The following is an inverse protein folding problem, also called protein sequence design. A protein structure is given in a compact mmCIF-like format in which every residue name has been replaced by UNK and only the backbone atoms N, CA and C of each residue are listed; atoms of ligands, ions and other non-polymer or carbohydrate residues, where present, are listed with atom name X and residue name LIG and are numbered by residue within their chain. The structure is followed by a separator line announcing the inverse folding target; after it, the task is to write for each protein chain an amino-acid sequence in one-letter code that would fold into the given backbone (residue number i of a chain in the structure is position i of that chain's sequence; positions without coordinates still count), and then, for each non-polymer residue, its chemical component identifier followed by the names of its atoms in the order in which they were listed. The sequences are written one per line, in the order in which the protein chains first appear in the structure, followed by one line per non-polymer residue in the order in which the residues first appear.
data_IF_646367230186
#
_entry.id   IF_646367230186
#
_cell.length_a   1.000
_cell.length_b   1.000
_cell.length_c   1.000
_cell.angle_alpha   90.00
_cell.angle_beta   90.00
_cell.angle_gamma   90.00
#
_symmetry.space_group_name_H-M   'P 1'
#
loop_
_entity.id
_entity.type
_entity.pdbx_description
1 polymer ?
#
# COMPACT_ATOMS: atom_id res chain seq x y z
N UNK A 1 -4.81 -25.23 11.73
CA UNK A 1 -5.53 -24.07 10.10
C UNK A 1 -4.85 -22.62 10.47
N UNK A 2 -4.89 -22.34 9.33
CA UNK A 2 -3.61 -21.17 8.77
C UNK A 2 -5.00 -20.03 8.98
N UNK A 3 -5.35 -19.12 9.54
CA UNK A 3 -5.68 -17.58 8.97
C UNK A 3 -5.56 -16.67 7.80
N UNK A 4 -6.71 -16.53 7.57
CA UNK A 4 -6.45 -15.22 6.69
C UNK A 4 -5.64 -14.58 6.66
N UNK A 5 -4.69 -14.34 5.34
CA UNK A 5 -4.22 -12.90 5.29
C UNK A 5 -4.88 -11.82 5.11
N UNK A 6 -4.83 -11.13 5.65
CA UNK A 6 -5.64 -9.61 5.89
C UNK A 6 -5.25 -8.33 4.90
N UNK A 7 -4.46 -8.85 3.79
CA UNK A 7 -3.83 -8.23 3.06
C UNK A 7 -4.81 -8.34 1.64
N UNK A 8 -5.25 -9.36 2.17
CA UNK A 8 -6.18 -10.06 0.46
C UNK A 8 -7.39 -9.20 1.00
N UNK A 9 -8.08 -8.45 -0.50
CA UNK A 9 -9.07 -7.68 -0.38
C UNK A 9 -10.33 -7.87 0.09
N UNK A 10 -10.57 -9.83 -0.09
CA UNK A 10 -11.97 -10.23 0.61
C UNK A 10 -11.72 -9.93 1.69
N UNK A 11 -10.60 -10.41 2.43
CA UNK A 11 -10.71 -10.28 4.46
C UNK A 11 -10.34 -9.02 4.91
N UNK A 12 -9.81 -8.26 4.06
CA UNK A 12 -9.69 -6.60 4.30
C UNK A 12 -10.71 -6.44 4.58
N UNK A 13 -11.80 -5.78 3.04
CA UNK A 13 -13.21 -5.47 3.48
C UNK A 13 -14.35 -6.10 4.07
N UNK A 14 -13.86 -7.79 4.49
CA UNK A 14 -14.74 -7.72 5.27
C UNK A 14 -14.70 -7.90 6.83
N UNK A 15 -13.22 -7.52 7.18
CA UNK A 15 -13.00 -7.19 8.16
C UNK A 15 -13.25 -6.17 8.78
N UNK A 16 -12.91 -4.81 8.23
CA UNK A 16 -12.60 -3.59 8.17
C UNK A 16 -13.95 -2.91 7.94
N UNK A 17 -14.60 -3.13 6.71
CA UNK A 17 -15.81 -2.66 6.13
C UNK A 17 -17.41 -3.36 6.81
N UNK A 18 -17.22 -4.32 7.52
CA UNK A 18 -18.69 -5.07 8.11
C UNK A 18 -18.94 -3.92 9.38
N UNK A 19 -20.20 -4.11 9.25
CA UNK A 19 -21.04 -3.25 10.51
C UNK A 19 -20.93 -3.37 12.49
N UNK A 20 -20.57 -4.73 11.87
CA UNK A 20 -20.74 -5.42 13.08
C UNK A 20 -18.87 -5.39 13.76
N UNK A 21 -18.05 -4.85 12.92
CA UNK A 21 -16.71 -4.75 13.36
C UNK A 21 -16.61 -3.49 13.34
N UNK A 22 -17.08 -2.50 13.40
CA UNK A 22 -16.67 -1.02 13.64
C UNK A 22 -15.80 -0.78 14.36
N UNK A 23 -15.87 -1.27 15.95
CA UNK A 23 -14.96 -1.23 17.13
C UNK A 23 -13.65 -1.70 16.31
N UNK A 24 -13.39 -2.39 15.53
CA UNK A 24 -11.69 -2.74 14.86
C UNK A 24 -11.32 -1.98 13.91
N UNK A 25 -12.43 -1.27 12.83
CA UNK A 25 -11.75 0.06 12.26
C UNK A 25 -11.54 1.05 12.82
N UNK A 26 -12.46 1.49 14.36
CA UNK A 26 -12.56 2.62 14.96
C UNK A 26 -10.63 2.51 15.89
N UNK A 27 -10.14 1.26 16.73
CA UNK A 27 -9.16 1.20 16.62
C UNK A 27 -8.02 1.65 15.55
N UNK A 28 -7.95 0.81 14.75
CA UNK A 28 -7.06 0.86 13.19
C UNK A 28 -7.06 2.65 13.48
N UNK A 29 -8.22 3.20 13.07
CA UNK A 29 -8.61 4.40 12.75
C UNK A 29 -7.60 5.13 13.63
N UNK A 30 -7.75 5.36 14.78
CA UNK A 30 -7.08 5.91 16.07
C UNK A 30 -5.41 5.54 16.56
N UNK A 31 -5.62 4.45 15.71
CA UNK A 31 -3.88 3.97 16.07
C UNK A 31 -3.30 4.79 15.22
N UNK A 32 -3.28 5.41 14.27
CA UNK A 32 -2.92 6.57 13.02
C UNK A 32 -3.31 7.87 13.66
N UNK A 33 -4.00 8.30 14.08
CA UNK A 33 -4.05 9.38 14.44
C UNK A 33 -3.54 10.43 15.48
N UNK A 34 -3.01 11.22 16.03
CA UNK A 34 -2.98 12.04 17.26
C UNK A 34 -4.18 11.79 17.94
N UNK A 35 -4.02 11.32 19.70
CA UNK A 35 -4.77 11.85 20.63
C UNK A 35 -6.14 12.53 20.41
N UNK A 36 -5.73 13.75 20.54
CA UNK A 36 -6.48 14.94 19.66
C UNK A 36 -7.65 14.63 18.81
N UNK A 37 -6.99 13.79 17.63
CA UNK A 37 -8.42 13.69 16.58
C UNK A 37 -9.15 12.22 16.73
N UNK A 38 -8.54 12.00 17.88
CA UNK A 38 -9.52 10.14 18.27
C UNK A 38 -11.09 10.80 18.17
N UNK A 39 -11.26 9.28 17.11
CA UNK A 39 -12.60 8.35 16.72
C UNK A 39 -13.46 8.11 17.76
N UNK A 40 -14.80 8.38 17.97
CA UNK A 40 -15.49 7.77 19.03
C UNK A 40 -16.82 6.48 18.52
N UNK A 41 -17.05 7.49 16.98
CA UNK A 41 -18.07 6.15 16.65
C UNK A 41 -17.97 6.84 14.88
N UNK A 42 -18.31 6.07 13.98
CA UNK A 42 -18.46 5.80 12.60
C UNK A 42 -19.54 5.25 11.70
N UNK A 43 -19.92 5.91 10.87
CA UNK A 43 -20.63 5.49 9.57
C UNK A 43 -19.70 5.16 8.88
N UNK A 44 -20.18 3.65 8.15
CA UNK A 44 -19.49 3.60 7.40
C UNK A 44 -20.16 3.97 5.40
N UNK A 45 -19.91 4.46 4.86
CA UNK A 45 -20.37 4.44 3.25
C UNK A 45 -20.96 3.63 2.54
N UNK A 46 -19.83 2.68 2.24
CA UNK A 46 -19.92 1.62 2.10
C UNK A 46 -19.95 0.26 2.69
N UNK A 47 -20.64 0.02 3.05
CA UNK A 47 -20.33 -1.31 4.04
C UNK A 47 -20.28 -2.28 3.22
N UNK A 48 -19.55 -3.54 3.88
CA UNK A 48 -19.08 -4.66 3.16
C UNK A 48 -20.58 -5.59 3.09
N UNK A 49 -20.53 -6.09 1.55
CA UNK A 49 -21.71 -6.48 1.20
C UNK A 49 -21.12 -8.20 0.12
N UNK A 50 -21.60 -9.15 0.58
CA UNK A 50 -20.91 -10.81 -0.11
C UNK A 50 -21.75 -10.28 -2.08
N UNK A 51 -23.15 -10.04 -1.77
CA UNK A 51 -23.66 -9.84 -3.13
C UNK A 51 -23.39 -8.82 -4.11
N UNK A 52 -22.47 -7.74 -3.67
CA UNK A 52 -22.71 -6.52 -3.98
C UNK A 52 -20.90 -7.10 -4.32
N UNK A 53 -20.42 -7.66 -3.91
CA UNK A 53 -18.93 -7.88 -4.02
C UNK A 53 -18.82 -9.28 -5.15
N UNK A 54 -19.56 -9.86 -5.25
CA UNK A 54 -19.57 -10.93 -6.38
C UNK A 54 -20.07 -10.48 -7.72
N UNK A 55 -20.77 -9.10 -7.53
CA UNK A 55 -21.47 -8.91 -8.89
C UNK A 55 -20.10 -7.82 -9.63
N UNK A 56 -19.33 -7.81 -9.00
CA UNK A 56 -18.20 -6.90 -9.09
C UNK A 56 -18.77 -5.00 -9.09
N UNK A 57 -19.71 -4.90 -8.14
CA UNK A 57 -20.26 -3.96 -7.95
C UNK A 57 -20.36 -2.87 -6.65
N UNK A 58 -19.04 -3.46 -5.68
CA UNK A 58 -18.34 -2.87 -4.94
C UNK A 58 -17.58 -1.57 -5.10
N UNK A 59 -17.40 -0.80 -4.64
CA UNK A 59 -16.78 0.99 -4.19
C UNK A 59 -15.12 0.23 -5.25
N UNK A 60 -14.49 1.38 -6.14
CA UNK A 60 -13.53 1.58 -6.32
C UNK A 60 -12.90 1.21 -4.90
N UNK A 61 -13.06 2.48 -4.31
CA UNK A 61 -12.55 2.33 -2.83
C UNK A 61 -12.77 1.44 -1.52
N UNK A 62 -11.63 1.41 -1.18
CA UNK A 62 -11.78 -0.25 -0.12
C UNK A 62 -12.95 -0.01 0.76
N UNK A 63 -12.72 1.12 2.08
CA UNK A 63 -13.30 1.59 3.01
C UNK A 63 -13.62 2.98 3.20
N UNK A 64 -14.97 3.63 3.03
CA UNK A 64 -15.37 5.21 3.03
C UNK A 64 -16.24 5.37 4.57
N UNK A 65 -16.05 5.81 5.46
CA UNK A 65 -16.40 5.84 6.42
C UNK A 65 -16.60 7.67 7.10
N UNK A 66 -17.06 8.27 7.78
CA UNK A 66 -17.55 9.31 8.31
C UNK A 66 -17.62 9.37 9.92
N UNK A 67 -17.13 10.00 10.80
CA UNK A 67 -17.02 10.04 12.00
C UNK A 67 -17.74 11.22 12.62
N UNK A 68 -17.91 10.81 14.13
CA UNK A 68 -19.17 11.58 14.75
C UNK A 68 -19.15 13.08 14.42
N UNK A 69 -17.96 13.99 13.91
CA UNK A 69 -17.60 14.88 14.21
C UNK A 69 -18.17 15.42 12.53
N UNK A 70 -18.22 14.67 11.87
CA UNK A 70 -18.31 14.70 10.09
C UNK A 70 -17.12 14.59 9.34
N UNK A 71 -16.14 14.17 9.87
CA UNK A 71 -14.71 13.57 8.88
C UNK A 71 -15.06 12.63 8.33
N UNK A 72 -14.39 12.88 6.91
CA UNK A 72 -14.28 11.83 5.96
C UNK A 72 -13.18 10.45 6.02
N UNK A 73 -12.98 9.79 5.82
CA UNK A 73 -12.00 8.32 5.74
C UNK A 73 -12.02 7.46 4.43
N UNK A 74 -10.90 7.94 3.92
CA UNK A 74 -10.60 6.64 2.92
C UNK A 74 -9.44 6.00 3.16
N UNK A 75 -9.71 4.48 3.60
CA UNK A 75 -9.04 3.79 3.61
C UNK A 75 -8.72 2.53 2.44
N UNK A 76 -7.41 2.49 2.09
CA UNK A 76 -7.08 2.39 1.08
C UNK A 76 -5.77 1.15 1.56
N UNK A 77 -5.83 -0.31 1.12
CA UNK A 77 -4.76 -1.59 1.12
C UNK A 77 -4.47 -1.97 -0.35
N UNK A 78 -3.26 -1.70 -0.76
CA UNK A 78 -2.39 -1.80 -1.85
C UNK A 78 -1.52 -2.51 -2.26
N UNK A 79 -1.23 -4.17 -2.53
CA UNK A 79 -0.64 -5.40 -2.08
C UNK A 79 0.76 -5.18 -3.50
N UNK A 80 0.59 -4.46 -4.19
CA UNK A 80 1.61 -4.07 -5.66
C UNK A 80 1.92 -3.04 -6.15
N UNK A 81 2.85 -2.57 -6.05
CA UNK A 81 3.27 -1.27 -6.67
C UNK A 81 2.45 -0.92 -8.29
N UNK A 82 1.53 -0.26 -8.77
CA UNK A 82 1.36 -0.18 -9.73
C UNK A 82 1.71 1.46 -10.40
N UNK A 83 2.58 1.79 -11.25
CA UNK A 83 3.25 3.12 -11.51
C UNK A 83 2.25 4.24 -10.96
N UNK A 84 2.75 5.59 -10.46
CA UNK A 84 1.67 6.24 -10.22
C UNK A 84 0.75 6.23 -9.29
N UNK A 85 0.87 5.59 -7.93
CA UNK A 85 0.49 5.61 -6.67
C UNK A 85 -0.01 6.77 -6.55
N UNK A 86 0.90 7.41 -5.76
CA UNK A 86 0.50 9.46 -5.53
C UNK A 86 -0.40 9.53 -6.31
N UNK A 87 -0.79 9.65 -8.18
CA UNK A 87 -1.80 9.97 -8.96
C UNK A 87 -2.92 9.56 -7.99
N UNK A 88 -2.29 8.31 -7.63
CA UNK A 88 -4.22 7.68 -7.14
C UNK A 88 -4.53 7.88 -5.87
N UNK A 89 -3.73 8.17 -4.94
CA UNK A 89 -4.04 8.46 -3.64
C UNK A 89 -4.93 9.86 -3.48
N UNK A 90 -3.95 10.37 -4.36
CA UNK A 90 -4.36 12.25 -4.73
C UNK A 90 -6.33 12.11 -5.06
N UNK A 91 -6.40 11.16 -6.26
CA UNK A 91 -7.52 11.20 -6.66
C UNK A 91 -8.85 10.43 -6.16
N UNK A 92 -8.32 9.50 -5.85
CA UNK A 92 -9.09 8.94 -4.17
C UNK A 92 -9.31 9.91 -3.34
N UNK A 93 -8.35 10.57 -2.55
CA UNK A 93 -8.99 11.44 -1.69
C UNK A 93 -10.08 12.63 -2.40
N UNK A 94 -9.64 13.19 -3.62
CA UNK A 94 -10.55 14.49 -4.32
C UNK A 94 -11.78 13.53 -4.10
N UNK A 95 -11.83 12.45 -4.70
CA UNK A 95 -13.26 12.10 -5.22
C UNK A 95 -13.84 12.47 -3.70
N UNK A 96 -13.18 11.29 -2.71
CA UNK A 96 -14.10 11.26 -1.66
C UNK A 96 -14.49 12.71 -1.09
N UNK A 97 -14.40 13.68 -1.16
CA UNK A 97 -13.87 15.75 -0.49
C UNK A 97 -14.71 15.52 -1.08
N UNK A 98 -14.80 15.71 -3.00
CA UNK A 98 -15.67 16.27 -3.63
C UNK A 98 -17.20 15.69 -3.83
N UNK A 99 -17.14 14.18 -3.33
CA UNK A 99 -18.65 13.44 -3.33
C UNK A 99 -19.44 13.98 -2.08
N UNK A 100 -18.55 14.88 -1.06
CA UNK A 100 -19.61 15.37 0.16
C UNK A 100 -20.42 16.51 -0.47
N UNK A 101 -20.84 16.89 -1.75
CA UNK A 101 -21.47 18.11 -1.57
C UNK A 101 -22.10 17.59 -3.46
N UNK A 102 -23.31 18.13 -3.33
CA UNK A 102 -23.59 18.32 -5.01
C UNK A 102 -23.95 19.63 -5.65
N UNK A 103 -24.17 19.38 -6.63
CA UNK A 103 -23.95 21.00 -7.37
C UNK A 103 -25.54 21.92 -6.89
N UNK A 104 -24.11 22.73 -6.73
CA UNK A 104 -25.58 23.75 -5.67
C UNK A 104 -25.25 24.23 -4.60
N UNK A 105 -25.13 23.12 -4.34
CA UNK A 105 -24.17 23.31 -2.35
C UNK A 105 -23.63 24.10 -2.12
N UNK A 106 -23.00 24.57 -0.70
CA UNK A 106 -23.00 25.72 -0.24
C UNK A 106 -21.07 24.80 0.35
N UNK A 107 -19.82 25.09 0.03
CA UNK A 107 -18.71 25.05 0.32
C UNK A 107 -18.22 24.80 1.63
N UNK A 108 -18.77 25.39 2.60
CA UNK A 108 -18.78 25.48 4.03
C UNK A 108 -19.34 23.86 4.75
N UNK A 109 -20.10 23.08 3.67
CA UNK A 109 -20.19 22.03 3.90
C UNK A 109 -19.59 20.73 4.29
N UNK A 110 -18.34 21.63 3.23
CA UNK A 110 -17.14 20.09 3.17
C UNK A 110 -16.21 20.09 4.43
N UNK A 111 -15.87 19.09 4.91
CA UNK A 111 -15.79 18.47 5.98
C UNK A 111 -13.74 17.93 5.99
N UNK A 112 -13.08 17.68 6.95
CA UNK A 112 -11.35 16.85 6.50
C UNK A 112 -12.04 15.64 6.22
N UNK A 113 -11.29 15.55 4.98
CA UNK A 113 -11.05 14.28 4.69
C UNK A 113 -9.84 13.67 4.95
N UNK A 114 -9.67 12.51 5.57
CA UNK A 114 -7.90 11.90 5.96
C UNK A 114 -7.93 10.14 4.96
N UNK A 115 -7.41 10.86 3.82
CA UNK A 115 -6.84 9.00 3.40
C UNK A 115 -5.44 8.46 4.06
N UNK A 116 -6.01 7.12 4.45
CA UNK A 116 -4.95 6.36 4.88
C UNK A 116 -4.62 5.03 4.08
N UNK A 117 -3.68 5.12 3.79
CA UNK A 117 -2.89 4.41 2.19
C UNK A 117 -2.18 3.46 3.19
N UNK A 118 -2.88 1.96 3.21
CA UNK A 118 -1.89 0.99 3.54
C UNK A 118 -0.69 0.39 2.27
N UNK A 119 0.13 0.29 2.38
CA UNK A 119 1.11 -0.09 0.93
C UNK A 119 2.02 -1.40 1.97
N UNK A 120 1.96 -2.53 0.47
CA UNK A 120 2.97 -3.91 1.01
C UNK A 120 4.19 -3.43 0.17
N UNK A 121 4.58 -2.34 -0.52
CA UNK A 121 5.74 -2.54 -0.75
C UNK A 121 6.10 -0.84 -0.60
N UNK A 122 7.74 -0.80 -0.79
CA UNK A 122 8.15 0.72 -0.41
C UNK A 122 7.64 1.83 -1.66
N UNK A 123 7.49 2.81 -1.49
CA UNK A 123 6.88 3.75 -2.30
C UNK A 123 7.73 5.44 -2.57
N UNK A 124 7.65 5.53 -0.82
CA UNK A 124 8.29 6.69 -0.19
C UNK A 124 9.89 6.66 -0.20
N UNK A 125 10.71 7.87 -0.23
CA UNK A 125 11.79 8.06 0.15
C UNK A 125 12.43 8.23 2.04
N UNK A 126 11.14 8.67 2.25
CA UNK A 126 11.38 8.28 3.67
C UNK A 126 11.49 6.72 4.50
N UNK A 127 12.66 6.90 5.83
CA UNK A 127 13.00 5.53 6.20
C UNK A 127 11.98 4.80 7.11
N UNK A 128 10.71 6.13 7.86
CA UNK A 128 10.03 5.70 8.61
C UNK A 128 8.53 4.92 8.35
N UNK A 129 8.42 3.74 8.50
CA UNK A 129 7.26 3.38 8.25
C UNK A 129 5.79 3.79 7.74
N UNK A 130 5.71 4.89 8.63
CA UNK A 130 4.39 5.37 8.97
C UNK A 130 4.61 7.15 8.42
N UNK A 131 4.19 7.58 7.36
CA UNK A 131 4.15 8.95 6.75
C UNK A 131 2.85 9.75 6.69
N UNK A 132 2.87 11.13 6.96
CA UNK A 132 1.39 12.10 7.39
C UNK A 132 2.22 13.34 6.58
N UNK A 133 1.23 13.29 5.23
CA UNK A 133 1.14 14.65 4.42
C UNK A 133 0.04 15.23 4.58
N UNK A 134 0.44 16.75 4.65
CA UNK A 134 -0.34 18.07 5.14
C UNK A 134 -0.23 19.25 3.88
N UNK A 135 -1.17 20.23 3.47
CA UNK A 135 -0.69 21.42 3.09
C UNK A 135 -0.61 22.79 4.00
N UNK A 136 0.92 22.77 3.26
CA UNK A 136 1.78 23.97 4.09
C UNK A 136 1.83 25.38 3.45
N UNK A 137 2.07 26.08 3.66
CA UNK A 137 2.44 27.23 2.81
C UNK A 137 4.38 26.75 3.10
N UNK A 138 4.77 27.36 1.66
CA UNK A 138 6.35 26.75 1.58
C UNK A 138 7.13 27.83 2.45
N UNK A 139 7.16 28.81 2.22
CA UNK A 139 7.98 29.81 3.33
C UNK A 139 7.81 30.10 5.08
N UNK A 140 6.05 29.35 5.20
CA UNK A 140 6.22 30.14 6.58
C UNK A 140 5.89 28.58 7.29
N UNK A 141 5.70 27.46 6.49
CA UNK A 141 6.03 26.37 7.19
C UNK A 141 4.09 26.74 8.14
N UNK A 142 3.32 27.20 7.73
CA UNK A 142 2.13 27.01 8.56
C UNK A 142 1.14 26.65 7.64
N UNK A 143 0.68 25.47 8.69
CA UNK A 143 -0.80 24.49 7.57
C UNK A 143 -1.44 25.54 6.67
N UNK A 144 -2.28 25.40 5.53
CA UNK A 144 -3.60 26.33 5.35
C UNK A 144 -4.53 25.89 5.58
N UNK A 145 -4.68 24.91 5.62
CA UNK A 145 -6.01 24.36 5.98
C UNK A 145 -5.76 23.05 6.81
N UNK A 146 -6.77 22.16 7.54
CA UNK A 146 -6.48 20.96 7.62
C UNK A 146 -7.46 20.16 7.48
N UNK A 147 -8.68 20.39 6.15
CA UNK A 147 -9.34 19.64 5.65
C UNK A 147 -8.81 18.45 4.38
N UNK A 148 -7.28 18.95 4.43
CA UNK A 148 -6.76 17.99 3.64
C UNK A 148 -5.66 16.77 4.56
N UNK A 149 -5.49 15.57 4.94
CA UNK A 149 -4.16 15.05 5.28
C UNK A 149 -4.47 13.82 4.77
N UNK A 150 -3.54 13.01 4.39
CA UNK A 150 -3.11 11.88 3.77
C UNK A 150 -2.11 11.07 4.91
N UNK A 151 -1.98 9.91 4.92
CA UNK A 151 -1.12 8.96 5.57
C UNK A 151 -0.72 7.64 4.72
N UNK A 152 0.80 7.36 4.93
CA UNK A 152 1.14 6.24 3.98
C UNK A 152 1.45 5.36 5.19
N UNK A 153 1.34 4.15 5.43
CA UNK A 153 1.71 3.19 5.97
C UNK A 153 2.66 1.75 5.67
N UNK A 154 3.60 1.93 4.94
CA UNK A 154 4.66 1.44 4.16
C UNK A 154 4.75 -0.21 5.09
N UNK A 155 4.11 -1.00 5.17
CA UNK A 155 4.21 -2.43 5.53
C UNK A 155 5.67 -2.94 5.43
N UNK A 156 6.04 -3.06 4.72
CA UNK A 156 8.13 -3.33 4.42
C UNK A 156 8.99 -2.89 5.00
N UNK A 157 8.62 -1.57 5.12
CA UNK A 157 9.19 -0.68 6.44
C UNK A 157 9.00 -0.84 8.00
N UNK A 158 7.69 -1.72 7.89
CA UNK A 158 7.97 -2.49 9.75
C UNK A 158 8.39 -3.29 9.96
N UNK A 159 9.48 -3.25 10.84
CA UNK A 159 10.73 -3.98 10.74
C UNK A 159 10.52 -4.58 12.27
N UNK A 160 9.97 -4.33 13.15
CA UNK A 160 9.68 -4.67 14.63
C UNK A 160 9.08 -5.75 15.09
N UNK A 161 9.85 -6.89 15.77
CA UNK A 161 9.45 -8.28 16.70
C UNK A 161 8.14 -7.83 16.91
N UNK A 162 7.45 -9.12 17.57
CA UNK A 162 6.29 -8.96 18.47
C UNK A 162 6.77 -8.50 19.98
N UNK A 163 8.01 -8.86 20.51
CA UNK A 163 8.39 -8.31 21.71
C UNK A 163 8.22 -7.13 21.68
N UNK A 164 8.80 -6.05 20.77
CA UNK A 164 9.17 -4.61 20.33
C UNK A 164 7.67 -3.83 20.34
N UNK A 165 6.83 -4.53 20.22
CA UNK A 165 5.67 -3.38 19.94
C UNK A 165 5.49 -2.52 20.79
N UNK A 166 5.39 -1.13 20.85
CA UNK A 166 4.97 -0.16 21.95
C UNK A 166 3.79 0.47 22.11
N UNK A 167 3.26 0.76 20.75
CA UNK A 167 2.32 1.68 19.93
C UNK A 167 1.17 0.52 19.60
N UNK A 168 -0.29 1.30 19.69
CA UNK A 168 -0.92 0.80 18.75
C UNK A 168 -1.09 0.69 17.56
N UNK A 169 -0.34 2.06 17.11
CA UNK A 169 -0.05 1.38 15.88
C UNK A 169 0.98 0.30 15.45
N UNK A 170 1.89 0.15 15.98
CA UNK A 170 2.86 -0.92 15.73
C UNK A 170 2.08 -2.52 15.77
N UNK A 171 0.85 -2.86 16.55
CA UNK A 171 0.32 -3.68 16.51
C UNK A 171 -0.66 -4.20 15.64
N UNK A 172 -1.02 -2.90 15.28
CA UNK A 172 -2.17 -2.81 13.79
C UNK A 172 -0.68 -3.14 12.89
N UNK A 173 0.07 -2.92 12.81
CA UNK A 173 1.04 -3.11 11.55
C UNK A 173 1.33 -4.01 11.85
N UNK A 174 2.14 -4.68 12.40
CA UNK A 174 2.19 -5.98 13.10
C UNK A 174 1.35 -6.77 12.18
N UNK A 175 0.00 -6.83 13.10
CA UNK A 175 -0.93 -7.50 12.55
C UNK A 175 -1.35 -7.79 10.95
N UNK A 176 -1.30 -6.84 10.55
CA UNK A 176 -1.73 -6.52 9.04
C UNK A 176 -0.37 -7.69 8.14
N UNK A 177 1.19 -7.20 8.36
CA UNK A 177 1.97 -7.95 8.21
C UNK A 177 2.36 -9.11 8.63
N UNK A 178 1.55 -9.62 9.57
CA UNK A 178 2.06 -11.24 9.63
C UNK A 178 1.01 -12.12 10.66
N UNK A 179 -0.23 -11.85 10.69
CA UNK A 179 -1.56 -12.16 11.39
C UNK A 179 -1.52 -13.39 10.69
N UNK A 180 -1.19 -14.16 9.63
CA UNK A 180 -1.63 -14.77 9.14
C UNK A 180 -0.35 -16.11 9.14
N UNK A 181 -0.01 -15.61 9.83
CA UNK A 181 1.63 -16.79 10.23
C UNK A 181 1.31 -16.91 11.68
N UNK A 182 0.80 -16.40 12.69
CA UNK A 182 0.56 -16.82 14.27
C UNK A 182 -0.39 -17.57 14.27
N UNK A 183 0.11 -18.73 15.18
CA UNK A 183 -0.49 -19.76 15.75
C UNK A 183 -1.61 -19.82 16.30
N UNK A 184 -2.92 -20.18 15.81
CA UNK A 184 -3.97 -19.66 16.63
C UNK A 184 -3.97 -19.76 18.11
N UNK A 185 -3.33 -20.67 18.57
CA UNK A 185 -3.71 -21.15 20.04
C UNK A 185 -2.12 -20.39 20.72
N UNK A 186 -1.43 -19.77 19.89
CA UNK A 186 -0.61 -18.37 20.63
C UNK A 186 -0.23 -17.40 20.42
N UNK A 187 -1.65 -16.38 20.55
CA UNK A 187 -1.08 -14.77 20.12
C UNK A 187 -0.09 -14.78 20.99
N UNK A 188 0.51 -13.60 20.18
CA UNK A 188 1.96 -12.69 21.07
C UNK A 188 1.20 -11.93 21.64
N UNK A 189 1.91 -11.77 23.18
CA UNK A 189 1.07 -11.08 24.47
C UNK A 189 1.01 -9.73 23.94
N UNK A 190 1.98 -8.88 23.19
CA UNK A 190 2.01 -7.59 22.87
C UNK A 190 1.11 -6.90 22.25
N UNK A 191 0.22 -8.35 20.89
CA UNK A 191 -0.46 -7.95 20.52
C UNK A 191 -2.02 -8.15 20.93
N UNK A 192 -2.35 -8.74 21.61
CA UNK A 192 -3.47 -9.21 22.45
C UNK A 192 -3.24 -8.32 23.77
N UNK A 193 -2.60 -7.39 23.59
CA UNK A 193 -2.74 -6.30 24.96
C UNK A 193 -4.02 -5.21 24.19
N UNK A 194 -3.63 -5.16 22.88
CA UNK A 194 -4.95 -4.42 22.21
C UNK A 194 -5.83 -5.46 21.78
N UNK A 195 -7.67 -5.15 22.49
CA UNK A 195 -8.45 -6.01 22.51
C UNK A 195 -9.10 -5.86 21.39
N UNK A 196 -8.63 -5.18 20.13
CA UNK A 196 -9.51 -4.81 18.93
C UNK A 196 -8.74 -5.63 18.13
N UNK A 197 -7.11 -5.51 18.13
CA UNK A 197 -6.35 -6.55 17.37
C UNK A 197 -6.40 -7.91 17.57
N UNK A 198 -6.42 -8.26 18.75
CA UNK A 198 -7.08 -10.00 19.63
C UNK A 198 -8.47 -10.10 18.58
N UNK A 199 -9.70 -9.22 18.69
CA UNK A 199 -10.55 -9.60 17.95
C UNK A 199 -10.19 -9.54 16.94
N UNK A 200 -9.67 -9.07 15.81
CA UNK A 200 -9.34 -9.18 14.56
C UNK A 200 -8.60 -9.65 14.00
N UNK A 201 -7.46 -10.66 14.89
CA UNK A 201 -6.82 -12.11 14.94
C UNK A 201 -8.26 -13.37 14.95
N UNK A 202 -8.86 -13.06 16.05
CA UNK A 202 -9.68 -13.97 15.96
C UNK A 202 -11.38 -14.56 14.33
N UNK A 203 -11.09 -13.07 14.50
CA UNK A 203 -11.98 -13.00 13.10
C UNK A 203 -11.24 -13.53 11.44
N UNK A 204 -10.15 -13.54 11.83
CA UNK A 204 -9.27 -14.32 10.20
C UNK A 204 -9.37 -15.49 10.59
N UNK A 205 -9.94 -16.23 11.46
CA UNK A 205 -10.00 -17.79 11.06
C UNK A 205 -10.75 -18.02 10.28
N UNK A 206 -10.26 -19.01 9.62
CA UNK A 206 -11.10 -19.44 8.25
C UNK A 206 -12.42 -20.22 8.42
N UNK A 207 -12.18 -20.91 9.44
CA UNK A 207 -13.35 -21.52 9.93
C UNK A 207 -14.80 -20.85 10.24
N UNK A 208 -14.73 -19.70 10.02
CA UNK A 208 -15.83 -18.68 9.96
C UNK A 208 -16.31 -17.67 8.64
N UNK A 209 -15.61 -18.69 7.75
CA UNK A 209 -16.00 -18.81 6.38
C UNK A 209 -16.84 -19.65 6.10
N UNK A 210 -18.24 -19.40 5.25
CA UNK A 210 -18.90 -19.79 4.68
C UNK A 210 -18.39 -20.86 3.30
N UNK A 211 -18.79 -21.68 2.63
CA UNK A 211 -17.99 -22.44 1.28
C UNK A 211 -17.91 -21.31 0.05
N UNK A 212 -18.87 -20.19 0.18
CA UNK A 212 -18.33 -19.04 -0.78
C UNK A 212 -17.70 -17.81 -0.41
N UNK A 213 -17.62 -17.70 0.09
CA UNK A 213 -17.18 -16.49 1.31
C UNK A 213 -15.36 -17.20 0.87
N UNK A 214 -15.50 -18.75 1.34
CA UNK A 214 -14.08 -19.16 1.31
C UNK A 214 -13.73 -19.41 -0.11
N UNK A 215 -14.46 -19.69 -1.39
CA UNK A 215 -13.80 -19.77 -2.84
C UNK A 215 -13.81 -18.45 -3.11
N UNK A 216 -14.54 -17.17 -2.51
CA UNK A 216 -13.65 -15.88 -2.89
C UNK A 216 -12.54 -15.24 -2.81
N UNK A 217 -12.13 -15.64 -0.95
CA UNK A 217 -11.15 -15.37 -0.84
C UNK A 217 -9.58 -15.91 -1.18
N UNK A 218 -10.19 -17.46 -1.54
CA UNK A 218 -9.01 -18.39 -2.51
C UNK A 218 -8.83 -17.88 -3.97
N UNK A 219 -9.94 -17.38 -4.62
CA UNK A 219 -9.83 -16.67 -6.00
C UNK A 219 -8.77 -15.48 -5.85
N UNK A 220 -9.33 -14.33 -4.67
CA UNK A 220 -8.34 -13.23 -4.50
C UNK A 220 -6.93 -12.94 -4.12
N UNK A 221 -6.98 -14.19 -3.34
CA UNK A 221 -5.54 -14.51 -3.19
C UNK A 221 -4.30 -15.56 -3.90
N UNK A 222 -5.16 -16.00 -5.32
CA UNK A 222 -4.43 -16.56 -6.29
C UNK A 222 -4.42 -15.64 -7.23
N UNK A 223 -5.01 -14.36 -7.41
CA UNK A 223 -4.75 -13.37 -8.02
C UNK A 223 -3.69 -12.65 -7.68
N UNK A 224 -3.47 -12.05 -6.42
CA UNK A 224 -2.86 -11.87 -5.86
C UNK A 224 -1.44 -12.19 -6.09
N UNK A 225 -1.06 -13.22 -5.92
CA UNK A 225 0.05 -14.41 -6.01
C UNK A 225 0.27 -14.13 -7.56
N UNK A 226 -0.23 -14.13 -8.40
CA UNK A 226 0.25 -13.99 -9.63
C UNK A 226 0.55 -12.93 -10.46
N UNK A 227 -0.38 -11.40 -9.45
CA UNK A 227 0.39 -10.22 -9.62
C UNK A 227 1.49 -10.20 -9.18
N UNK A 228 1.79 -10.81 -7.91
CA UNK A 228 3.22 -10.89 -7.55
C UNK A 228 4.38 -11.27 -8.47
N UNK A 229 3.88 -12.52 -9.31
CA UNK A 229 4.88 -13.17 -9.24
C UNK A 229 5.13 -12.67 -10.57
N UNK A 230 4.46 -11.99 -11.71
CA UNK A 230 4.41 -10.91 -12.57
C UNK A 230 5.21 -9.61 -12.58
N UNK A 231 4.81 -9.18 -11.38
CA UNK A 231 5.70 -7.82 -11.21
C UNK A 231 7.26 -8.24 -10.65
N UNK A 232 7.47 -9.62 -10.04
CA UNK A 232 8.90 -10.05 -10.07
C UNK A 232 9.65 -10.38 -11.21
N UNK A 233 9.08 -10.99 -12.12
CA UNK A 233 9.18 -11.31 -13.02
C UNK A 233 9.97 -9.98 -13.97
N UNK A 234 8.80 -9.01 -14.35
CA UNK A 234 9.36 -7.87 -14.59
C UNK A 234 10.04 -7.22 -14.32
N UNK A 235 10.09 -7.21 -13.10
CA UNK A 235 11.18 -6.74 -12.63
C UNK A 235 13.10 -7.10 -12.66
N UNK A 236 13.07 -8.52 -12.75
CA UNK A 236 14.02 -9.40 -13.36
C UNK A 236 14.56 -9.32 -14.31
N UNK A 237 13.13 -8.79 -15.48
CA UNK A 237 13.56 -8.46 -16.65
C UNK A 237 14.25 -7.54 -17.04
N UNK A 238 13.92 -6.36 -16.60
CA UNK A 238 13.98 -5.05 -16.49
C UNK A 238 15.73 -4.70 -15.92
N UNK A 239 16.03 -5.20 -14.78
CA UNK A 239 17.12 -5.45 -14.43
C UNK A 239 18.04 -5.99 -15.19
N UNK A 240 17.73 -6.92 -15.87
CA UNK A 240 19.05 -7.87 -16.94
C UNK A 240 18.89 -7.14 -18.48
N UNK A 241 17.91 -6.41 -18.43
CA UNK A 241 18.12 -5.57 -19.84
C UNK A 241 19.39 -3.74 -19.26
N UNK A 242 18.27 -3.66 -18.32
CA UNK A 242 19.18 -2.28 -17.92
C UNK A 242 20.78 -2.72 -17.45
N UNK A 243 21.08 -4.00 -16.86
CA UNK A 243 22.31 -4.61 -16.71
C UNK A 243 23.24 -4.51 -18.46
N UNK A 244 22.36 -5.43 -19.36
CA UNK A 244 23.23 -5.63 -20.47
C UNK A 244 23.38 -4.12 -21.24
N UNK A 245 22.51 -3.14 -21.19
CA UNK A 245 22.33 -1.69 -21.65
C UNK A 245 23.92 -1.09 -21.11
N UNK A 246 23.72 -1.03 -19.79
CA UNK A 246 25.06 -0.52 -19.35
C UNK A 246 26.14 -1.27 -19.81
N UNK A 247 26.33 -2.73 -19.63
CA UNK A 247 27.50 -3.02 -20.13
C UNK A 247 27.90 -2.73 -21.57
N UNK A 248 26.69 -2.36 -22.33
CA UNK A 248 27.06 -2.32 -23.87
C UNK A 248 27.59 -0.73 -24.36
N UNK A 249 26.69 0.45 -23.12
CA UNK A 249 27.50 1.61 -23.16
C UNK A 249 28.82 1.70 -22.53
N UNK A 250 29.32 0.87 -21.50
CA UNK A 250 30.72 1.20 -20.94
C UNK A 250 31.75 0.49 -21.86
N UNK A 251 31.14 -0.66 -22.56
CA UNK A 251 31.88 -1.39 -23.66
C UNK A 251 32.43 -0.43 -24.76
N UNK A 252 31.21 0.67 -25.35
CA UNK A 252 31.65 1.48 -26.07
C UNK A 252 32.33 2.75 -26.39
N UNK A 253 32.12 2.90 -24.96
CA UNK A 253 32.74 4.69 -23.99
C UNK A 253 34.67 3.73 -24.30
N UNK A 254 34.71 2.76 -23.60
CA UNK A 254 36.33 1.82 -23.55
C UNK A 254 36.41 2.12 -25.32
N UNK A 255 35.64 1.15 -26.02
CA UNK A 255 36.47 1.20 -27.95
C UNK A 255 36.55 2.43 -27.89
N UNK A 256 35.51 3.98 -28.01
CA UNK A 256 36.32 5.05 -28.13
C UNK A 256 37.34 5.51 -27.64
N UNK A 257 37.97 5.02 -26.44
CA UNK A 257 38.72 5.77 -25.61
C UNK A 257 40.12 4.86 -26.06
N UNK A 258 40.11 3.62 -27.06
CA UNK A 258 41.51 3.23 -27.25
C UNK A 258 41.17 3.41 -28.88
N UNK A 259 40.14 3.76 -29.63
CA UNK A 259 40.45 3.96 -30.99
C UNK A 259 41.92 4.75 -31.62
N UNK A 260 42.50 5.95 -30.88
CA UNK A 260 43.62 6.19 -31.77
C UNK A 260 44.85 5.52 -30.64
N UNK A 261 44.91 4.20 -30.18
CA UNK A 261 46.07 3.87 -29.15
C UNK A 261 46.02 2.55 -29.99
N UNK A 262 44.82 1.54 -30.25
CA UNK A 262 44.89 0.20 -30.59
C UNK A 262 43.88 -0.17 -31.90
N UNK A 263 44.57 -1.66 -32.11
CA UNK A 263 44.17 -2.22 -33.69
C UNK A 263 43.00 -2.22 -33.00
N UNK A 264 41.82 -2.27 -34.56
CA UNK A 264 40.49 -2.56 -33.85
C UNK A 264 40.10 -3.96 -33.88
N UNK A 265 40.85 -4.99 -34.25
CA UNK A 265 40.20 -6.51 -33.47
C UNK A 265 41.07 -6.27 -32.17
N UNK A 266 41.85 -5.92 -31.58
CA UNK A 266 42.25 -5.66 -30.32
C UNK A 266 41.23 -5.65 -29.42
N UNK A 267 40.89 -4.24 -29.71
CA UNK A 267 39.57 -3.27 -29.01
C UNK A 267 38.57 -4.58 -29.13
N UNK A 268 38.03 -4.96 -30.18
CA UNK A 268 36.90 -5.91 -30.23
C UNK A 268 37.16 -6.98 -29.44
N UNK A 269 38.25 -7.40 -29.70
CA UNK A 269 38.51 -8.34 -28.01
C UNK A 269 38.61 -8.27 -26.69
N UNK A 270 39.37 -7.08 -26.70
CA UNK A 270 38.62 -6.77 -25.05
C UNK A 270 37.54 -6.05 -25.07
N UNK A 271 36.71 -5.75 -25.92
CA UNK A 271 35.25 -5.08 -25.06
C UNK A 271 33.92 -5.58 -25.13
N UNK A 272 34.46 -6.77 -26.24
CA UNK A 272 33.41 -7.35 -26.50
C UNK A 272 32.48 -7.50 -27.64
N UNK A 273 32.63 -6.24 -28.46
CA UNK A 273 31.97 -5.60 -29.13
C UNK A 273 32.56 -6.40 -30.69
N UNK A 274 31.58 -5.92 -31.79
CA UNK A 274 31.97 -6.66 -32.88
C UNK A 274 32.77 -5.59 -33.77
N UNK A 275 33.70 -5.89 -34.66
CA UNK A 275 34.29 -4.83 -35.74
C UNK A 275 33.54 -4.06 -36.43
N UNK A 276 32.21 -4.57 -36.78
CA UNK A 276 31.12 -3.10 -37.22
C UNK A 276 30.95 -1.82 -36.49
N UNK A 277 30.65 -2.84 -35.30
CA UNK A 277 30.50 -1.15 -34.36
C UNK A 277 31.64 -0.39 -34.26
N UNK A 278 32.73 -1.16 -33.99
CA UNK A 278 34.01 -0.15 -33.76
C UNK A 278 34.34 0.71 -34.63
N UNK A 279 34.34 -0.17 -36.16
CA UNK A 279 34.61 0.80 -37.36
C UNK A 279 33.48 2.10 -37.49
N UNK A 280 32.49 1.53 -36.95
CA UNK A 280 31.10 2.77 -37.24
C UNK A 280 31.40 4.11 -35.78
N UNK A 281 32.33 3.83 -34.95
CA UNK A 281 32.13 4.78 -34.19
C UNK A 281 33.83 5.39 -34.29
N UNK A 282 34.48 5.38 -35.35
CA UNK A 282 35.54 5.77 -35.81
C UNK A 282 35.14 6.94 -37.21
N UNK A 283 34.22 6.56 -37.42
CA UNK A 283 33.53 7.74 -38.77
C UNK A 283 32.64 8.65 -37.82
#
# INVERSE_FOLDING_TARGET
MCRLNPKVDFAFKKLFGSPENKDILISFINSVLPEIEQVKDIELKNPYNIANYRKGKMTILDIKAVDERGTWYDIEMQLAEQGYYDKRAFYYWAKVYSDQIESGDDFDLLRKTIAINILDFDYLDEKDFHNVYKVYNEKSKREFSNLFQMHFIELNKFQKEFVDLKTSLDRWAAFLNRAYEIDKDKIPEKLAEDSAVKKAIEKLDIMYLDKEEREIYENDLKRLRIQKAEIKAAGARGREEGRREGENKKAIEIAKSLLDVLDIEIIASKTKLSVDIIKKLKD
#
